data_IF_936351360520
#
_entry.id   IF_936351360520
#
_cell.length_a   1.000
_cell.length_b   1.000
_cell.length_c   1.000
_cell.angle_alpha   90.00
_cell.angle_beta   90.00
_cell.angle_gamma   90.00
#
_symmetry.space_group_name_H-M   'P 1'
#
loop_
_entity.id
_entity.type
_entity.pdbx_description
1 polymer ?
#
# COMPACT_ATOMS: atom_id res chain seq x y z
N UNK A 1 0.52 18.83 -13.86
CA UNK A 1 0.34 18.65 -12.59
C UNK A 1 0.47 19.39 -11.59
N UNK A 2 0.40 19.84 -10.74
CA UNK A 2 0.14 21.15 -9.34
C UNK A 2 1.29 20.37 -8.55
N UNK A 3 2.32 20.65 -8.06
CA UNK A 3 2.55 20.32 -6.60
C UNK A 3 1.47 19.99 -5.52
N UNK A 4 2.21 19.63 -4.14
CA UNK A 4 1.49 18.92 -2.76
C UNK A 4 0.54 20.83 -2.79
N UNK A 5 -0.72 19.96 -2.31
CA UNK A 5 -1.26 21.41 -1.16
C UNK A 5 -1.17 21.05 -0.08
N UNK A 6 -1.18 22.41 0.99
CA UNK A 6 -1.25 21.93 1.98
C UNK A 6 -2.38 20.95 3.11
N UNK A 7 -3.54 20.62 2.11
CA UNK A 7 -4.28 20.02 3.09
C UNK A 7 -4.12 18.10 2.45
N UNK A 8 -3.35 17.97 1.77
CA UNK A 8 -2.40 16.87 1.24
C UNK A 8 -1.45 15.67 2.23
N UNK A 9 -1.09 17.23 2.91
CA UNK A 9 0.28 16.82 3.99
C UNK A 9 -0.26 15.78 4.78
N UNK A 10 -1.21 16.42 5.46
CA UNK A 10 -0.95 15.11 6.89
C UNK A 10 -1.47 13.92 6.71
N UNK A 11 -1.83 13.44 4.89
CA UNK A 11 -2.41 12.50 4.93
C UNK A 11 -0.86 12.06 4.13
N UNK A 12 -0.22 12.51 3.52
CA UNK A 12 1.18 12.26 2.66
C UNK A 12 2.30 11.73 3.72
N UNK A 13 2.68 12.96 5.02
CA UNK A 13 3.31 12.81 6.01
C UNK A 13 2.74 11.38 6.65
N UNK A 14 1.64 11.04 7.18
CA UNK A 14 0.81 10.08 8.09
C UNK A 14 1.43 8.76 6.98
N UNK A 15 1.01 8.39 5.89
CA UNK A 15 0.81 6.91 5.09
C UNK A 15 2.33 7.29 4.43
N UNK A 16 2.79 8.31 3.87
CA UNK A 16 4.36 7.90 3.42
C UNK A 16 5.39 7.68 4.49
N UNK A 17 5.38 8.60 6.08
CA UNK A 17 6.40 7.86 7.05
C UNK A 17 5.89 6.72 7.14
N UNK A 18 5.17 5.82 7.47
CA UNK A 18 4.75 4.72 7.68
C UNK A 18 5.02 3.29 7.11
N UNK A 19 5.06 3.51 5.14
CA UNK A 19 5.09 2.73 3.88
C UNK A 19 6.07 2.35 4.19
N UNK A 20 7.23 4.11 4.25
CA UNK A 20 9.08 4.61 3.80
C UNK A 20 9.26 3.44 5.22
N UNK A 21 8.92 3.64 6.65
CA UNK A 21 9.59 2.80 7.69
C UNK A 21 9.42 1.24 7.46
N UNK A 22 8.15 1.22 7.25
CA UNK A 22 8.02 -0.68 7.05
C UNK A 22 8.75 -0.96 5.77
N UNK A 23 9.16 -0.24 4.88
CA UNK A 23 10.02 -0.71 3.86
C UNK A 23 11.45 -0.72 4.13
N UNK A 24 12.20 -0.27 4.47
CA UNK A 24 13.35 0.15 5.32
C UNK A 24 13.39 -0.93 6.42
N UNK A 25 12.22 -1.44 6.89
CA UNK A 25 12.31 -2.77 7.93
C UNK A 25 12.42 -3.71 7.22
N UNK A 26 12.08 -4.14 6.45
CA UNK A 26 11.58 -5.07 5.46
C UNK A 26 12.67 -5.43 4.44
N UNK A 27 13.74 -4.23 4.34
CA UNK A 27 15.18 -4.33 3.70
C UNK A 27 15.70 -5.27 4.61
N UNK A 28 15.72 -5.17 5.74
CA UNK A 28 17.06 -6.42 6.39
C UNK A 28 16.28 -7.75 6.82
N UNK A 29 14.87 -7.88 6.46
CA UNK A 29 14.48 -8.83 7.22
C UNK A 29 14.99 -10.04 7.37
N UNK A 30 14.76 -11.39 7.97
CA UNK A 30 15.35 -12.33 8.16
C UNK A 30 14.61 -13.76 7.29
N UNK A 31 15.25 -14.61 6.66
CA UNK A 31 14.45 -15.91 6.06
C UNK A 31 12.91 -15.90 6.97
N UNK A 32 13.01 -15.81 8.02
CA UNK A 32 11.40 -16.25 8.77
C UNK A 32 10.07 -15.24 8.32
N UNK A 33 10.45 -13.91 8.41
CA UNK A 33 9.94 -12.80 8.01
C UNK A 33 9.57 -13.02 6.58
N UNK A 34 10.84 -13.04 5.79
CA UNK A 34 10.72 -13.36 4.75
C UNK A 34 9.47 -14.17 3.97
N UNK A 35 9.92 -15.60 4.13
CA UNK A 35 8.71 -16.67 4.38
C UNK A 35 7.31 -16.13 4.74
N UNK A 36 7.18 -15.89 5.79
CA UNK A 36 5.58 -15.33 6.34
C UNK A 36 5.25 -14.25 5.83
N UNK A 37 5.77 -13.28 5.23
CA UNK A 37 5.19 -12.30 4.75
C UNK A 37 4.81 -12.64 2.70
N UNK A 38 5.77 -13.72 2.55
CA UNK A 38 5.68 -14.15 0.94
C UNK A 38 4.62 -15.05 0.93
N UNK A 39 4.98 -16.11 2.37
CA UNK A 39 3.51 -17.15 2.65
C UNK A 39 1.83 -16.72 2.58
N UNK A 40 2.21 -15.42 3.10
CA UNK A 40 0.82 -14.19 3.03
C UNK A 40 0.10 -14.11 1.97
N UNK A 41 1.12 -13.23 1.36
CA UNK A 41 0.99 -13.07 0.15
C UNK A 41 0.62 -14.30 -1.13
N UNK A 42 1.31 -15.37 -1.20
CA UNK A 42 1.26 -16.36 -1.99
C UNK A 42 -0.26 -17.20 -2.05
N UNK A 43 -0.61 -16.92 -0.99
CA UNK A 43 -1.89 -17.30 -0.14
C UNK A 43 -3.29 -16.74 -1.28
N UNK A 44 -2.84 -15.60 -0.85
CA UNK A 44 -3.65 -14.52 -1.93
C UNK A 44 -3.62 -14.42 -3.33
N UNK A 45 -2.15 -14.99 -3.82
CA UNK A 45 -1.60 -14.79 -4.97
C UNK A 45 -0.68 -15.36 -5.60
N UNK A 46 -1.36 -16.29 -6.24
CA UNK A 46 -0.54 -18.38 -6.77
C UNK A 46 0.19 -17.65 -7.14
N UNK A 47 0.45 -16.86 -7.95
CA UNK A 47 1.73 -16.58 -9.18
C UNK A 47 2.60 -16.19 -8.05
N UNK A 48 2.68 -15.70 -7.01
CA UNK A 48 3.61 -15.09 -6.33
C UNK A 48 4.67 -16.60 -5.77
N UNK A 49 4.22 -17.47 -5.83
CA UNK A 49 4.92 -18.56 -5.92
C UNK A 49 6.09 -19.48 -6.58
N UNK A 50 6.05 -18.50 -7.62
CA UNK A 50 7.26 -18.45 -8.80
C UNK A 50 8.57 -17.64 -8.60
N UNK A 51 8.33 -16.89 -7.13
CA UNK A 51 9.39 -15.74 -6.85
C UNK A 51 9.70 -16.53 -5.31
N UNK A 52 11.29 -16.70 -5.44
CA UNK A 52 11.52 -16.70 -4.05
C UNK A 52 11.14 -15.97 -3.36
N UNK A 53 10.59 -16.28 -1.89
CA UNK A 53 10.12 -15.39 -0.76
C UNK A 53 11.79 -14.34 0.01
N UNK A 54 12.87 -14.38 -0.53
CA UNK A 54 13.85 -13.40 0.32
C UNK A 54 13.92 -12.22 -1.05
N UNK A 55 13.45 -12.66 -2.51
CA UNK A 55 13.55 -12.13 -3.37
C UNK A 55 11.99 -10.98 -3.34
N UNK A 56 11.44 -11.60 -3.16
CA UNK A 56 9.84 -11.10 -2.83
C UNK A 56 9.94 -10.03 -1.98
N UNK A 57 10.18 -9.97 -0.70
CA UNK A 57 10.37 -9.44 0.01
C UNK A 57 11.21 -7.82 0.16
N UNK A 58 12.43 -8.34 -0.84
CA UNK A 58 13.02 -6.94 -1.43
C UNK A 58 12.48 -6.25 -2.48
N UNK A 59 11.71 -7.12 -3.50
CA UNK A 59 10.98 -5.97 -4.35
C UNK A 59 9.88 -5.31 -3.57
N UNK A 60 8.94 -6.04 -2.23
CA UNK A 60 7.91 -5.31 -1.90
C UNK A 60 8.83 -4.37 -0.90
N UNK A 61 9.80 -4.37 -0.26
CA UNK A 61 10.27 -3.43 0.17
C UNK A 61 11.16 -2.46 -0.57
N UNK A 62 11.48 -2.20 -1.79
CA UNK A 62 11.40 -1.74 -2.47
C UNK A 62 10.69 -0.98 -3.26
N UNK A 63 9.62 -1.36 -3.06
CA UNK A 63 7.96 -0.55 -3.54
C UNK A 63 7.42 0.15 -2.29
N UNK A 64 7.66 -0.19 -1.15
CA UNK A 64 7.25 0.35 -0.18
C UNK A 64 7.74 1.64 0.28
N UNK A 65 9.55 1.54 0.07
CA UNK A 65 10.40 2.23 0.10
C UNK A 65 9.73 3.87 -1.52
N UNK A 66 9.92 3.43 -2.18
CA UNK A 66 9.21 4.38 -3.61
C UNK A 66 7.76 5.14 -3.02
N UNK A 67 7.24 3.85 -2.58
CA UNK A 67 5.76 4.45 -2.70
C UNK A 67 5.69 6.00 -1.02
N UNK A 68 6.63 5.65 -0.11
CA UNK A 68 6.74 6.54 0.48
C UNK A 68 7.48 7.63 0.49
N UNK A 69 8.80 7.16 -0.23
CA UNK A 69 9.42 8.89 -0.71
C UNK A 69 8.72 9.19 -2.03
N UNK A 70 7.52 8.91 -2.44
CA UNK A 70 7.06 9.45 -3.32
C UNK A 70 5.96 10.38 -2.73
N UNK A 71 5.54 10.00 -2.17
CA UNK A 71 4.45 10.69 -0.84
C UNK A 71 5.47 11.32 -0.27
N UNK A 72 6.57 11.63 0.51
CA UNK A 72 7.03 12.55 1.22
C UNK A 72 7.49 13.28 0.25
N UNK A 73 7.97 13.13 -0.51
CA UNK A 73 8.67 14.29 -1.62
C UNK A 73 7.95 15.57 -2.49
N UNK A 74 7.74 16.67 -1.40
CA UNK A 74 6.90 17.62 -1.91
C UNK A 74 6.87 18.50 -3.82
N UNK A 75 8.13 17.49 -4.49
CA UNK A 75 8.14 17.88 -6.00
C UNK A 75 7.11 16.59 -6.44
N UNK A 76 6.80 15.53 -6.20
CA UNK A 76 5.64 14.76 -6.92
C UNK A 76 4.13 14.85 -6.87
N UNK A 77 3.75 15.36 -7.75
CA UNK A 77 2.38 15.80 -7.85
C UNK A 77 1.78 14.77 -7.26
N UNK A 78 0.43 15.46 -6.73
CA UNK A 78 -0.26 14.85 -5.99
C UNK A 78 -0.74 13.21 -6.76
N UNK A 79 -1.32 13.81 -7.64
CA UNK A 79 -2.21 12.51 -8.43
C UNK A 79 -1.10 11.14 -8.82
N UNK A 80 -0.02 11.66 -8.77
CA UNK A 80 1.14 10.44 -9.18
C UNK A 80 1.48 9.85 -7.85
N UNK A 81 1.91 10.28 -6.81
CA UNK A 81 2.06 9.89 -5.38
C UNK A 81 0.56 9.20 -4.76
N UNK A 82 -0.76 10.18 -5.40
CA UNK A 82 -2.51 8.92 -5.20
C UNK A 82 -1.74 7.85 -5.70
N UNK A 83 -1.63 7.91 -7.17
CA UNK A 83 -1.89 6.32 -8.42
C UNK A 83 -0.66 5.43 -7.42
N UNK A 84 0.82 5.74 -6.68
CA UNK A 84 1.44 4.89 -6.07
C UNK A 84 0.46 4.38 -5.44
N UNK A 85 0.23 4.83 -4.53
CA UNK A 85 -0.33 4.79 -3.00
C UNK A 85 -1.62 3.78 -3.43
N UNK A 86 -2.43 4.07 -4.36
CA UNK A 86 -3.73 3.43 -4.82
C UNK A 86 -3.22 2.28 -4.87
N UNK A 87 -2.19 1.76 -5.77
CA UNK A 87 -1.50 0.53 -6.53
C UNK A 87 -1.45 0.16 -5.00
N UNK A 88 -0.35 0.47 -4.29
CA UNK A 88 -0.06 -0.36 -3.35
C UNK A 88 -1.25 -0.60 -2.53
N UNK A 89 -2.22 0.13 -1.95
CA UNK A 89 -2.84 -0.22 -1.15
C UNK A 89 -3.96 -0.93 -1.88
N UNK A 90 -4.10 -1.20 -3.24
CA UNK A 90 -5.08 -1.49 -3.83
C UNK A 90 -5.01 -3.52 -3.67
N UNK A 91 -3.75 -3.49 -4.12
CA UNK A 91 -2.81 -5.09 -3.50
C UNK A 91 -2.97 -5.69 -2.10
N UNK A 92 -3.42 -4.55 -0.81
CA UNK A 92 -3.50 -5.03 -0.07
C UNK A 92 -5.14 -5.13 0.41
N UNK A 93 -5.85 -4.14 0.03
CA UNK A 93 -7.14 -4.86 -0.22
C UNK A 93 -7.53 -5.97 -1.30
N UNK A 94 -7.06 -6.03 -2.00
CA UNK A 94 -7.19 -7.26 -3.00
C UNK A 94 -6.61 -8.68 -2.02
N UNK A 95 -5.77 -8.07 -1.37
CA UNK A 95 -4.98 -9.86 -0.50
C UNK A 95 -6.02 -9.66 0.54
N UNK A 96 -6.80 -9.10 1.11
CA UNK A 96 -7.88 -9.24 2.01
C UNK A 96 -9.30 -9.50 1.65
N UNK A 97 -9.52 -9.10 0.38
CA UNK A 97 -10.98 -9.66 -0.32
C UNK A 97 -10.88 -11.50 -0.60
N UNK A 98 -9.28 -11.29 -0.61
CA UNK A 98 -8.94 -13.17 -1.22
C UNK A 98 -8.41 -13.99 -0.19
N UNK A 99 -8.31 -13.37 0.64
CA UNK A 99 -8.04 -14.08 1.88
C UNK A 99 -9.63 -14.47 2.93
N UNK A 100 -10.21 -15.76 2.82
CA UNK A 100 -11.64 -15.62 3.39
C UNK A 100 -11.28 -15.77 4.79
N UNK A 101 -9.94 -16.47 5.11
CA UNK A 101 -9.83 -16.70 6.95
C UNK A 101 -9.57 -15.28 7.75
N UNK A 102 -9.61 -14.11 7.04
CA UNK A 102 -9.63 -12.93 7.53
C UNK A 102 -10.80 -12.55 7.65
N UNK A 103 -12.03 -12.96 7.86
CA UNK A 103 -13.38 -12.12 7.52
C UNK A 103 -14.48 -13.27 8.25
N UNK A 104 -15.33 -12.86 8.80
CA UNK A 104 -16.29 -13.42 9.71
C UNK A 104 -16.99 -14.42 8.53
N UNK A 105 -17.44 -15.47 8.89
CA UNK A 105 -18.14 -16.70 8.16
C UNK A 105 -19.24 -15.81 7.51
N UNK A 106 -19.32 -15.77 5.88
CA UNK A 106 -20.72 -15.27 5.09
C UNK A 106 -20.23 -14.16 5.15
N UNK A 107 -19.33 -13.13 5.78
CA UNK A 107 -19.06 -11.54 5.55
C UNK A 107 -18.10 -11.09 4.66
N UNK A 108 -18.50 -9.83 4.52
CA UNK A 108 -17.22 -8.99 3.91
C UNK A 108 -16.54 -8.11 5.41
N UNK A 109 -17.27 -8.25 6.36
CA UNK A 109 -16.83 -7.39 7.73
C UNK A 109 -15.26 -8.79 8.12
N UNK A 110 -13.81 -7.80 9.04
CA UNK A 110 -12.87 -8.60 9.12
C UNK A 110 -13.16 -9.32 10.48
N UNK A 111 -12.53 -10.29 11.06
CA UNK A 111 -12.42 -10.73 12.22
C UNK A 111 -11.57 -10.46 12.86
N UNK A 112 -10.95 -10.82 14.01
CA UNK A 112 -10.23 -10.24 14.71
C UNK A 112 -8.60 -10.23 14.17
N UNK A 113 -8.28 -11.20 13.21
CA UNK A 113 -6.68 -11.51 12.73
C UNK A 113 -7.34 -10.48 11.25
N UNK A 114 -8.42 -9.99 10.79
CA UNK A 114 -8.68 -9.68 9.49
C UNK A 114 -8.54 -8.06 9.49
N UNK A 115 -8.33 -7.35 11.09
CA UNK A 115 -8.64 -6.25 11.26
C UNK A 115 -7.42 -4.89 10.68
N UNK A 116 -6.10 -5.47 10.74
CA UNK A 116 -4.89 -5.45 10.33
C UNK A 116 -5.04 -4.52 9.52
N UNK A 117 -5.36 -6.05 8.35
CA UNK A 117 -5.53 -5.40 6.75
C UNK A 117 -6.56 -5.24 6.32
N UNK A 118 -7.63 -5.25 6.80
CA UNK A 118 -9.12 -4.45 6.16
C UNK A 118 -8.40 -3.19 6.43
N UNK A 119 -8.09 -2.60 7.85
CA UNK A 119 -7.97 -1.11 7.37
C UNK A 119 -7.15 -0.39 6.26
N UNK A 120 -6.44 -1.34 5.40
CA UNK A 120 -5.58 -0.58 4.69
C UNK A 120 -6.55 0.12 3.61
N UNK A 121 -7.99 -0.17 3.40
CA UNK A 121 -9.19 0.84 2.48
C UNK A 121 -8.59 2.00 2.84
N UNK A 122 -8.68 2.86 4.19
CA UNK A 122 -8.26 3.68 4.52
C UNK A 122 -7.25 4.78 3.42
N UNK A 123 -6.35 3.86 3.53
CA UNK A 123 -5.05 4.02 2.71
C UNK A 123 -5.51 4.26 1.01
N UNK A 124 -6.78 2.92 0.47
CA UNK A 124 -6.60 3.42 -0.58
C UNK A 124 -7.62 4.67 -1.12
N UNK A 125 -8.63 4.68 0.15
CA UNK A 125 -9.71 6.07 -0.08
C UNK A 125 -8.58 7.23 0.14
N UNK A 126 -7.74 7.12 0.39
CA UNK A 126 -6.54 8.32 0.81
C UNK A 126 -5.95 8.84 -0.48
N UNK A 127 -5.35 7.27 -1.72
CA UNK A 127 -4.89 7.74 -2.65
C UNK A 127 -5.76 8.06 -3.99
N UNK A 128 -6.48 7.22 -3.86
CA UNK A 128 -8.04 8.24 -4.38
C UNK A 128 -8.25 8.87 -4.65
N UNK A 129 -8.44 9.61 -3.55
CA UNK A 129 -8.77 11.27 -3.16
C UNK A 129 -7.48 11.65 -3.65
N UNK A 130 -6.68 11.69 -3.73
CA UNK A 130 -5.00 12.40 -4.25
C UNK A 130 -4.95 12.31 -6.17
N UNK A 131 -5.58 11.25 -6.59
CA UNK A 131 -6.12 10.47 -7.74
C UNK A 131 -7.02 12.20 -8.28
N UNK A 132 -7.95 11.24 -7.79
CA UNK A 132 -9.37 12.44 -8.20
C UNK A 132 -8.91 13.77 -8.06
N UNK A 133 -8.65 14.35 -6.95
CA UNK A 133 -8.11 16.12 -6.81
C UNK A 133 -7.33 16.49 -7.69
N UNK A 134 -6.24 15.43 -8.25
CA UNK A 134 -5.08 16.17 -9.20
C UNK A 134 -5.67 15.91 -10.13
N UNK A 135 -6.83 15.21 -11.09
CA UNK A 135 -7.53 15.22 -12.26
C UNK A 135 -8.28 16.23 -12.27
N UNK A 136 -9.48 16.69 -11.14
CA UNK A 136 -10.46 17.25 -11.29
C UNK A 136 -9.69 18.78 -11.11
N UNK A 137 -8.76 19.51 -10.42
CA UNK A 137 -8.20 20.66 -10.81
C UNK A 137 -7.24 20.85 -12.00
N UNK A 138 -7.04 19.62 -12.79
CA UNK A 138 -6.37 19.66 -14.30
C UNK A 138 -7.43 19.89 -15.41
N UNK A 139 -8.54 20.35 -14.93
CA UNK A 139 -9.85 20.29 -15.73
C UNK A 139 -10.39 21.57 -15.96
N UNK A 140 -10.62 22.12 -14.63
CA UNK A 140 -10.73 23.62 -14.19
C UNK A 140 -9.90 24.50 -14.94
N UNK A 141 -8.50 24.65 -15.68
CA UNK A 141 -7.60 24.87 -16.60
C UNK A 141 -8.28 24.87 -17.90
#
# INVERSE_FOLDING_TARGET
MRLTTLGDLPARIATGGFILHSGIQKWSADEQTAQGIHGMAAGAFPFLNAIPPERFIKLLSVAEIGTGAALLTPFVPSAVAGAALTGFSGGLVAMYARTPALRNPGSIWPNENGIAVAKDVWMLGIGLGFVLDGLSRSRCR
#
